data_IF_164001150615
#
_entry.id   IF_164001150615
#
_cell.length_a   1.000
_cell.length_b   1.000
_cell.length_c   1.000
_cell.angle_alpha   90.00
_cell.angle_beta   90.00
_cell.angle_gamma   90.00
#
_symmetry.space_group_name_H-M   'P 1'
#
loop_
_entity.id
_entity.type
_entity.pdbx_description
1 polymer ?
#
# COMPACT_ATOMS: atom_id res chain seq x y z
N UNK A 1 11.12 -56.83 -29.76
CA UNK A 1 12.26 -57.94 -29.30
C UNK A 1 12.89 -56.73 -28.24
N UNK A 2 12.46 -57.10 -27.23
CA UNK A 2 12.99 -57.82 -25.88
C UNK A 2 13.68 -56.76 -25.17
N UNK A 3 14.49 -56.17 -23.59
CA UNK A 3 14.11 -56.59 -23.04
C UNK A 3 13.94 -55.72 -21.92
N UNK A 4 13.52 -55.49 -20.09
CA UNK A 4 13.16 -55.65 -18.97
C UNK A 4 14.73 -55.46 -18.41
N UNK A 5 14.96 -54.56 -17.22
CA UNK A 5 14.41 -55.16 -16.11
C UNK A 5 14.79 -53.75 -15.09
N UNK A 6 13.60 -53.29 -14.04
CA UNK A 6 13.29 -53.85 -12.52
C UNK A 6 14.68 -54.12 -11.77
N UNK A 7 14.46 -53.15 -10.63
CA UNK A 7 15.15 -53.07 -9.34
C UNK A 7 14.37 -52.50 -8.46
N UNK A 8 14.12 -52.52 -7.57
CA UNK A 8 13.54 -51.77 -6.23
C UNK A 8 13.80 -52.12 -4.69
N UNK A 9 14.14 -51.31 -3.52
CA UNK A 9 14.01 -51.43 -2.34
C UNK A 9 14.73 -50.13 -1.69
N UNK A 10 14.61 -49.71 -0.40
CA UNK A 10 13.85 -50.39 0.67
C UNK A 10 14.13 -49.43 1.80
N UNK A 11 12.96 -48.81 2.44
CA UNK A 11 13.31 -48.49 4.31
C UNK A 11 14.27 -48.19 4.97
N UNK A 12 14.00 -47.01 6.17
CA UNK A 12 14.79 -46.63 7.02
C UNK A 12 14.59 -45.42 7.24
N UNK A 13 13.17 -44.79 8.23
CA UNK A 13 13.19 -44.94 9.78
C UNK A 13 14.31 -44.70 10.80
N UNK A 14 14.34 -43.06 11.32
CA UNK A 14 14.65 -43.07 12.69
C UNK A 14 13.98 -41.72 13.17
N UNK A 15 13.11 -41.31 14.30
CA UNK A 15 12.82 -41.12 15.32
C UNK A 15 14.32 -40.82 16.45
N UNK A 16 13.91 -39.70 17.52
CA UNK A 16 13.90 -40.33 18.45
C UNK A 16 13.35 -39.74 19.65
N UNK A 17 12.45 -40.32 20.49
CA UNK A 17 11.68 -39.26 21.45
C UNK A 17 12.46 -39.23 23.29
N UNK A 18 12.29 -38.48 23.57
CA UNK A 18 12.63 -38.04 24.88
C UNK A 18 13.54 -36.78 25.81
N UNK A 19 12.91 -36.25 26.55
CA UNK A 19 12.44 -36.26 27.96
C UNK A 19 11.92 -35.09 28.90
N UNK A 20 11.07 -35.31 29.47
CA UNK A 20 10.27 -34.45 30.38
C UNK A 20 11.90 -34.00 31.67
N UNK A 21 11.01 -32.69 32.23
CA UNK A 21 11.32 -32.35 33.99
C UNK A 21 10.58 -31.32 34.33
N UNK A 22 9.69 -31.38 35.02
CA UNK A 22 9.18 -30.71 36.70
C UNK A 22 10.14 -29.69 37.45
N UNK A 23 9.60 -28.68 37.96
CA UNK A 23 9.76 -28.81 39.20
C UNK A 23 9.23 -27.30 39.84
N UNK A 24 8.46 -27.10 40.55
CA UNK A 24 7.74 -25.97 41.36
C UNK A 24 8.35 -25.63 42.03
N UNK A 25 8.63 -24.53 42.84
CA UNK A 25 8.77 -23.44 44.17
C UNK A 25 7.75 -22.59 44.55
N UNK A 26 6.77 -22.24 45.37
CA UNK A 26 5.79 -21.26 46.18
C UNK A 26 7.02 -21.13 47.24
N UNK A 27 7.29 -20.17 48.18
CA UNK A 27 7.01 -19.85 49.72
C UNK A 27 6.94 -18.78 49.83
N UNK A 28 6.17 -18.44 51.05
CA UNK A 28 5.43 -17.04 51.69
C UNK A 28 6.61 -16.72 52.74
N UNK A 29 5.68 -15.44 53.54
CA UNK A 29 5.87 -15.14 54.67
C UNK A 29 6.68 -13.72 54.77
N UNK A 30 6.82 -12.66 55.24
CA UNK A 30 5.44 -12.13 56.13
C UNK A 30 5.72 -10.80 57.39
N UNK A 31 5.26 -9.95 57.35
CA UNK A 31 4.65 -8.23 58.35
C UNK A 31 6.24 -7.83 58.60
N UNK A 32 6.00 -6.19 58.59
CA UNK A 32 6.15 -5.69 59.66
C UNK A 32 5.80 -4.19 58.95
N UNK A 33 4.92 -3.16 59.60
CA UNK A 33 4.75 -2.02 59.16
C UNK A 33 5.97 -1.57 59.81
N UNK A 34 5.92 0.18 59.29
CA UNK A 34 6.59 1.56 59.29
C UNK A 34 5.98 2.60 58.69
N UNK A 35 5.34 3.11 59.24
CA UNK A 35 4.90 4.45 59.02
C UNK A 35 5.79 5.65 59.00
N UNK A 36 6.03 5.99 57.79
CA UNK A 36 6.60 7.35 57.48
C UNK A 36 6.13 8.21 56.48
N UNK A 37 5.83 9.74 56.96
CA UNK A 37 5.09 10.66 55.98
C UNK A 37 6.19 11.02 55.06
N UNK A 38 6.01 10.86 53.80
CA UNK A 38 6.57 11.52 52.58
C UNK A 38 5.02 12.16 52.03
N UNK A 39 5.99 13.39 51.88
CA UNK A 39 4.83 14.38 50.94
C UNK A 39 4.74 14.40 49.86
N UNK A 40 3.19 14.23 49.28
CA UNK A 40 2.77 13.71 48.20
C UNK A 40 3.09 15.08 47.26
N UNK A 41 4.47 14.74 46.57
CA UNK A 41 4.57 16.40 45.87
C UNK A 41 3.39 15.65 44.22
N UNK A 42 2.74 16.16 44.16
CA UNK A 42 1.90 16.47 42.97
C UNK A 42 2.70 16.79 42.02
N UNK A 43 3.35 15.64 41.21
CA UNK A 43 3.83 15.91 39.78
C UNK A 43 2.50 16.35 39.18
N UNK A 44 2.48 17.32 38.31
CA UNK A 44 1.66 17.58 37.24
C UNK A 44 2.33 17.11 36.23
N UNK A 45 1.23 15.73 36.15
CA UNK A 45 1.17 15.19 34.83
C UNK A 45 1.02 15.97 33.78
N UNK A 46 2.27 16.30 33.26
CA UNK A 46 1.74 17.41 31.78
C UNK A 46 1.22 16.34 30.71
N UNK A 47 -0.08 16.18 30.25
CA UNK A 47 -0.55 15.48 29.56
C UNK A 47 0.03 16.00 27.91
N UNK A 48 0.73 14.86 27.63
CA UNK A 48 1.65 15.16 26.51
C UNK A 48 0.83 15.70 25.61
N UNK A 49 1.19 16.90 25.09
CA UNK A 49 0.79 17.37 24.17
C UNK A 49 0.36 16.91 22.60
N UNK A 50 -0.99 17.06 22.14
CA UNK A 50 -1.17 16.44 20.77
C UNK A 50 -0.60 16.67 20.26
N UNK A 51 0.14 15.43 19.30
CA UNK A 51 1.49 14.87 18.90
C UNK A 51 1.14 16.48 17.19
N UNK A 52 1.47 17.69 16.93
CA UNK A 52 1.02 18.39 16.16
C UNK A 52 1.59 17.30 14.72
N UNK A 53 0.33 17.44 14.16
CA UNK A 53 0.76 16.96 12.61
C UNK A 53 1.89 17.32 11.77
N UNK A 54 3.23 16.40 11.89
CA UNK A 54 4.25 16.60 11.45
C UNK A 54 4.30 17.99 10.01
N UNK A 55 4.55 19.13 9.90
CA UNK A 55 4.33 19.58 8.75
C UNK A 55 5.52 19.20 8.03
N UNK A 56 5.63 18.39 6.72
CA UNK A 56 6.40 18.03 6.26
C UNK A 56 7.19 19.07 5.49
N UNK A 57 8.24 19.63 5.20
CA UNK A 57 9.02 20.23 5.51
C UNK A 57 9.30 20.10 4.05
N UNK A 58 9.62 21.11 2.63
CA UNK A 58 9.37 20.94 1.56
C UNK A 58 11.12 20.26 1.13
N UNK A 59 11.74 20.34 1.75
CA UNK A 59 13.10 19.93 1.83
C UNK A 59 13.09 17.98 1.79
N UNK A 60 12.22 17.85 2.53
CA UNK A 60 11.90 16.31 2.75
C UNK A 60 11.32 16.00 2.06
N UNK A 61 10.30 16.87 1.45
CA UNK A 61 8.95 16.25 0.40
C UNK A 61 10.48 16.34 -1.16
N UNK A 62 11.01 17.00 -1.14
CA UNK A 62 11.54 16.81 -2.76
C UNK A 62 12.68 14.94 -2.50
N UNK A 63 13.03 15.32 -0.88
CA UNK A 63 13.81 14.05 -1.15
C UNK A 63 13.02 12.77 -1.10
N UNK A 64 12.66 13.09 -0.42
CA UNK A 64 11.11 11.35 -0.48
C UNK A 64 10.79 11.58 -1.98
N UNK A 65 10.54 12.26 -2.73
CA UNK A 65 9.89 12.38 -3.98
C UNK A 65 10.95 11.52 -5.28
N UNK A 66 12.26 12.31 -4.95
CA UNK A 66 13.44 11.99 -5.68
C UNK A 66 13.65 10.34 -5.34
N UNK A 67 13.80 10.06 -3.73
CA UNK A 67 14.14 8.87 -3.87
C UNK A 67 12.93 7.30 -4.11
N UNK A 68 12.06 7.86 -4.27
CA UNK A 68 10.35 7.04 -4.64
C UNK A 68 11.05 6.83 -6.19
N UNK A 69 10.85 8.02 -6.65
CA UNK A 69 11.17 7.79 -8.41
C UNK A 69 12.46 6.42 -8.81
N UNK A 70 13.51 7.01 -7.77
CA UNK A 70 15.03 6.31 -8.03
C UNK A 70 14.38 4.88 -7.78
N UNK A 71 13.81 4.64 -6.80
CA UNK A 71 13.38 2.99 -6.54
C UNK A 71 12.41 2.52 -7.42
N UNK A 72 11.45 3.08 -8.07
CA UNK A 72 10.36 2.90 -9.21
C UNK A 72 10.73 2.66 -10.31
N UNK A 73 12.09 3.56 -10.91
CA UNK A 73 12.66 3.43 -12.08
C UNK A 73 13.62 2.13 -12.29
N UNK A 74 13.93 1.54 -11.08
CA UNK A 74 14.93 0.58 -10.63
C UNK A 74 13.56 -0.94 -11.48
N UNK A 75 12.34 -0.84 -10.98
CA UNK A 75 11.25 -1.95 -11.31
C UNK A 75 11.01 -1.54 -12.81
N UNK A 76 10.26 -0.26 -13.26
CA UNK A 76 9.75 0.04 -14.60
C UNK A 76 11.18 1.41 -15.13
N UNK A 77 11.77 0.90 -16.16
CA UNK A 77 12.78 1.35 -16.97
C UNK A 77 12.06 2.52 -17.56
N UNK A 78 10.50 2.32 -18.00
CA UNK A 78 10.05 3.72 -18.48
C UNK A 78 9.64 4.19 -18.02
N UNK A 79 9.45 4.55 -16.98
CA UNK A 79 8.75 5.62 -15.74
C UNK A 79 9.74 6.94 -16.27
N UNK A 80 8.70 8.12 -16.65
CA UNK A 80 8.96 9.36 -16.76
C UNK A 80 8.79 10.46 -15.94
N UNK A 81 7.87 10.37 -15.34
CA UNK A 81 7.68 11.22 -13.86
C UNK A 81 6.69 10.45 -12.42
N UNK A 82 7.21 10.70 -11.97
CA UNK A 82 6.52 10.67 -10.23
C UNK A 82 5.20 11.89 -10.28
N UNK A 83 3.64 11.02 -10.70
CA UNK A 83 2.79 11.77 -10.37
C UNK A 83 2.30 11.91 -8.90
N UNK A 84 1.66 10.94 -8.22
CA UNK A 84 1.18 10.86 -7.13
C UNK A 84 1.79 10.03 -6.11
N UNK A 85 2.05 10.02 -5.04
CA UNK A 85 2.26 8.27 -3.72
C UNK A 85 1.24 8.75 -2.48
N UNK A 86 1.09 7.98 -2.14
CA UNK A 86 0.47 7.26 -0.99
C UNK A 86 1.65 6.54 -0.05
N UNK A 87 1.77 7.61 1.22
CA UNK A 87 2.58 6.57 2.32
C UNK A 87 2.28 5.27 2.53
N UNK A 88 1.57 4.99 2.76
CA UNK A 88 0.86 3.76 2.94
C UNK A 88 -0.52 3.58 2.16
N UNK A 89 -0.39 1.84 1.94
CA UNK A 89 -1.70 1.35 1.29
C UNK A 89 -1.73 -0.20 1.57
N UNK A 90 -2.79 -1.03 1.92
CA UNK A 90 -3.23 -1.95 1.91
C UNK A 90 -3.80 -2.53 0.45
N UNK A 91 -3.71 -3.45 0.04
CA UNK A 91 -4.70 -3.89 -1.29
C UNK A 91 -4.96 -5.65 -0.38
N UNK A 92 -6.64 -4.94 -1.04
CA UNK A 92 -7.14 -6.61 -1.06
C UNK A 92 -7.76 -6.67 -2.48
N UNK A 93 -8.34 -7.67 -2.65
CA UNK A 93 -8.86 -8.26 -3.59
C UNK A 93 -10.60 -9.18 -3.33
N UNK A 94 -11.64 -9.03 -3.99
CA UNK A 94 -12.69 -9.40 -3.59
C UNK A 94 -12.70 -10.73 -4.72
N UNK A 95 -13.47 -11.63 -3.28
CA UNK A 95 -13.17 -13.18 -3.69
C UNK A 95 -14.90 -13.53 -4.13
N UNK A 96 -14.54 -14.59 -4.69
CA UNK A 96 -16.06 -15.51 -5.46
C UNK A 96 -17.04 -14.81 -4.51
N UNK A 97 -17.14 -15.70 -3.02
CA UNK A 97 -17.63 -15.54 -2.19
C UNK A 97 -18.59 -13.77 -1.79
N UNK A 98 -18.20 -12.77 -2.17
CA UNK A 98 -18.26 -11.63 -2.12
C UNK A 98 -17.45 -11.02 -0.79
N UNK A 99 -16.68 -11.63 -0.20
CA UNK A 99 -15.80 -11.00 0.88
C UNK A 99 -14.62 -10.14 0.46
N UNK A 100 -13.85 -9.80 0.86
CA UNK A 100 -12.62 -9.08 0.67
C UNK A 100 -11.36 -9.36 1.44
N UNK A 101 -10.53 -10.51 0.32
CA UNK A 101 -9.18 -10.46 1.47
C UNK A 101 -8.10 -10.22 0.92
N UNK A 102 -7.58 -9.85 1.97
CA UNK A 102 -6.31 -9.26 2.35
C UNK A 102 -5.38 -9.82 1.33
N UNK A 103 -4.47 -9.33 0.81
CA UNK A 103 -3.23 -9.52 0.01
C UNK A 103 -2.13 -8.90 0.56
N UNK A 104 -1.09 -9.72 0.37
CA UNK A 104 0.46 -9.61 1.34
C UNK A 104 1.11 -8.28 0.56
N UNK A 105 0.10 -7.43 -0.36
CA UNK A 105 0.93 -6.43 -0.94
C UNK A 105 0.36 -4.68 0.00
N UNK A 106 1.11 -4.62 0.56
CA UNK A 106 1.12 -3.40 1.91
C UNK A 106 2.31 -2.77 2.00
N UNK A 107 2.78 -0.93 1.39
CA UNK A 107 3.51 -0.27 1.41
C UNK A 107 3.44 0.96 0.67
N UNK A 108 4.41 1.61 -0.41
CA UNK A 108 3.75 3.11 -1.06
C UNK A 108 3.39 2.66 -2.37
N UNK A 109 2.12 3.07 -2.30
CA UNK A 109 1.23 3.38 -3.82
C UNK A 109 1.54 4.18 -4.37
N UNK A 110 2.52 4.41 -5.17
CA UNK A 110 2.74 5.65 -6.46
C UNK A 110 1.91 5.18 -7.91
N UNK A 111 1.66 6.53 -8.28
CA UNK A 111 0.74 6.81 -10.02
C UNK A 111 2.34 7.39 -10.55
N UNK A 112 2.32 6.77 -11.57
CA UNK A 112 3.29 7.84 -12.33
C UNK A 112 3.03 7.76 -14.29
N UNK A 113 3.43 8.42 -14.95
CA UNK A 113 3.59 8.69 -16.40
C UNK A 113 4.73 7.47 -16.66
N UNK A 114 4.60 7.45 -18.17
CA UNK A 114 5.46 6.03 -18.44
C UNK A 114 5.78 6.81 -20.11
N UNK A 115 6.94 6.34 -20.69
CA UNK A 115 6.85 6.02 -22.24
C UNK A 115 6.76 5.27 -22.96
N UNK A 116 6.00 5.15 -23.59
CA UNK A 116 5.05 4.07 -23.84
C UNK A 116 5.97 3.42 -25.04
N UNK A 117 6.11 2.49 -25.41
CA UNK A 117 7.07 1.89 -26.28
C UNK A 117 5.86 0.45 -27.53
N UNK A 118 6.84 0.03 -28.59
CA UNK A 118 5.49 -0.76 -29.24
C UNK A 118 5.70 -2.15 -28.56
N UNK A 119 6.36 -2.42 -27.51
CA UNK A 119 5.93 -3.84 -26.64
C UNK A 119 5.39 -3.53 -25.34
N UNK A 120 4.88 -2.28 -25.25
CA UNK A 120 4.41 -1.73 -23.88
C UNK A 120 3.59 -0.43 -23.60
N UNK A 121 2.12 -0.65 -24.64
CA UNK A 121 1.62 0.87 -24.66
C UNK A 121 0.67 1.42 -23.57
N UNK A 122 1.21 1.45 -22.20
CA UNK A 122 0.70 2.04 -20.76
C UNK A 122 1.48 3.54 -21.26
N UNK A 123 0.92 4.62 -21.56
CA UNK A 123 0.89 5.44 -20.51
C UNK A 123 1.35 6.09 -19.48
N UNK A 124 0.82 5.49 -18.51
CA UNK A 124 0.52 5.92 -16.96
C UNK A 124 1.07 3.98 -16.22
N UNK A 125 1.30 4.15 -15.04
CA UNK A 125 1.36 2.73 -14.24
C UNK A 125 0.98 3.05 -12.81
N UNK A 126 0.69 2.20 -12.22
CA UNK A 126 0.23 2.56 -10.83
C UNK A 126 1.20 1.29 -9.80
N UNK A 127 1.83 1.03 -8.87
CA UNK A 127 2.13 0.30 -8.14
C UNK A 127 2.64 0.47 -6.64
N UNK A 128 2.36 -0.68 -6.30
CA UNK A 128 2.61 -0.67 -4.58
C UNK A 128 4.30 -1.44 -4.63
N UNK A 129 4.47 -0.44 -4.26
CA UNK A 129 6.34 -0.65 -3.76
C UNK A 129 6.33 -1.72 -2.17
N UNK A 130 6.07 -3.13 -2.19
CA UNK A 130 5.56 -4.12 -1.10
C UNK A 130 6.91 -3.74 -0.01
N UNK A 131 6.31 -3.47 1.23
CA UNK A 131 7.64 -3.77 2.67
C UNK A 131 7.33 -5.03 3.29
N UNK A 132 6.57 -6.10 2.67
CA UNK A 132 6.99 -7.01 3.23
C UNK A 132 7.41 -8.40 2.43
N UNK A 133 7.51 -8.33 1.25
CA UNK A 133 8.11 -8.70 0.19
C UNK A 133 8.70 -7.92 -1.23
N UNK A 134 9.94 -8.78 -1.74
CA UNK A 134 10.51 -8.06 -2.93
C UNK A 134 9.65 -7.34 -3.90
N UNK A 135 8.39 -8.62 -3.96
CA UNK A 135 7.24 -8.78 -5.03
C UNK A 135 6.59 -7.38 -4.76
N UNK A 136 7.02 -6.61 -5.50
CA UNK A 136 5.48 -5.30 -6.27
C UNK A 136 4.29 -5.65 -6.78
N UNK A 137 3.33 -5.36 -6.88
CA UNK A 137 1.94 -5.30 -7.36
C UNK A 137 1.66 -4.18 -8.32
N UNK A 138 1.72 -4.22 -9.90
CA UNK A 138 1.78 -3.23 -10.82
C UNK A 138 0.55 -3.47 -11.95
N UNK A 139 -0.03 -2.27 -12.24
CA UNK A 139 -0.87 -2.14 -13.20
C UNK A 139 -0.54 -1.28 -14.49
N UNK A 140 -0.38 -1.17 -15.69
CA UNK A 140 -0.50 -0.26 -16.65
C UNK A 140 -1.84 0.17 -16.79
N UNK A 141 -1.57 1.26 -17.11
CA UNK A 141 -2.71 2.81 -17.72
C UNK A 141 -2.82 2.74 -19.07
N UNK A 142 -3.47 3.14 -19.81
CA UNK A 142 -3.40 3.62 -21.41
C UNK A 142 -4.64 3.74 -21.53
N UNK A 143 -4.44 5.34 -22.09
CA UNK A 143 -5.87 5.71 -23.15
C UNK A 143 -6.10 5.16 -24.13
N UNK A 144 -6.59 4.08 -23.95
CA UNK A 144 -7.13 3.10 -25.44
C UNK A 144 -8.59 2.33 -24.54
N UNK A 145 -9.31 2.03 -26.12
CA UNK A 145 -10.64 2.04 -25.97
C UNK A 145 -11.34 0.36 -25.07
N UNK A 146 -9.65 -0.44 -24.87
CA UNK A 146 -9.69 -1.85 -24.29
C UNK A 146 -9.95 -1.25 -22.50
N UNK A 147 -8.88 -0.62 -22.04
CA UNK A 147 -8.67 0.05 -20.51
C UNK A 147 -9.87 0.60 -19.99
N UNK A 148 -10.54 1.62 -21.36
CA UNK A 148 -11.77 2.26 -20.30
C UNK A 148 -13.01 0.84 -20.67
N UNK A 149 -12.95 0.01 -21.12
CA UNK A 149 -13.67 -1.08 -21.07
C UNK A 149 -13.55 -1.99 -19.84
N UNK A 150 -12.33 -2.14 -19.60
CA UNK A 150 -11.75 -3.09 -18.58
C UNK A 150 -11.31 -2.08 -17.67
N UNK A 151 -11.00 -0.84 -17.71
CA UNK A 151 -10.74 -0.21 -15.95
C UNK A 151 -12.08 0.67 -15.84
N UNK A 152 -12.27 0.21 -14.21
CA UNK A 152 -13.58 0.87 -13.60
C UNK A 152 -13.03 1.20 -12.38
N UNK A 153 -13.19 2.61 -11.91
CA UNK A 153 -12.30 2.58 -10.72
C UNK A 153 -13.50 4.09 -9.91
N UNK A 154 -12.99 3.89 -8.69
CA UNK A 154 -14.01 4.72 -7.48
C UNK A 154 -13.63 4.75 -6.49
N UNK A 155 -14.14 5.78 -5.76
CA UNK A 155 -13.51 6.07 -4.78
C UNK A 155 -14.22 6.93 -3.92
N UNK A 156 -14.03 5.53 -2.33
CA UNK A 156 -14.73 5.72 -1.56
C UNK A 156 -13.70 6.65 -0.15
N UNK A 157 -14.19 6.96 1.09
CA UNK A 157 -13.40 7.92 2.00
C UNK A 157 -11.83 7.41 2.19
N UNK A 158 -11.20 6.23 2.45
CA UNK A 158 -9.98 5.64 2.92
C UNK A 158 -9.90 5.10 2.25
N UNK A 159 -10.85 4.50 1.17
CA UNK A 159 -10.17 3.34 -0.09
C UNK A 159 -10.30 3.39 -1.79
N UNK A 160 -10.02 2.94 -1.87
CA UNK A 160 -9.85 3.35 -4.11
C UNK A 160 -10.38 2.26 -4.64
N UNK A 161 -11.49 1.74 -5.29
CA UNK A 161 -11.84 0.61 -5.51
C UNK A 161 -11.13 0.31 -7.50
N UNK A 162 -10.51 -0.39 -7.56
CA UNK A 162 -10.05 -0.63 -8.79
C UNK A 162 -10.75 -2.20 -9.44
N UNK A 163 -11.63 -2.04 -10.41
CA UNK A 163 -12.07 -3.21 -10.62
C UNK A 163 -11.14 -3.10 -12.69
N UNK A 164 -11.02 -4.32 -12.66
CA UNK A 164 -9.92 -4.91 -13.57
C UNK A 164 -10.38 -5.59 -14.50
N UNK A 165 -11.75 -5.63 -15.05
CA UNK A 165 -11.93 -6.51 -15.83
C UNK A 165 -12.41 -8.00 -15.61
N UNK A 166 -11.49 -8.90 -16.24
CA UNK A 166 -12.02 -10.28 -15.86
C UNK A 166 -11.00 -10.66 -14.09
N UNK A 167 -9.87 -10.02 -14.22
CA UNK A 167 -8.91 -9.86 -13.01
C UNK A 167 -9.37 -9.87 -11.65
N UNK A 168 -10.77 -9.38 -11.48
CA UNK A 168 -11.49 -8.92 -10.50
C UNK A 168 -11.45 -7.67 -10.18
N UNK A 169 -11.64 -7.44 -8.54
CA UNK A 169 -12.32 -6.00 -7.86
C UNK A 169 -11.20 -5.69 -7.03
N UNK A 170 -10.54 -5.08 -6.97
CA UNK A 170 -9.41 -4.67 -6.10
C UNK A 170 -9.60 -3.80 -5.17
N UNK A 171 -9.62 -3.49 -4.14
CA UNK A 171 -9.28 -2.02 -3.09
C UNK A 171 -7.92 -2.16 -2.57
N UNK A 172 -7.64 -0.62 -2.22
CA UNK A 172 -6.72 -0.12 -1.75
C UNK A 172 -7.04 0.42 -0.93
N UNK A 173 -7.03 0.59 0.13
CA UNK A 173 -6.91 1.28 1.63
C UNK A 173 -5.73 2.06 1.54
N UNK A 174 -5.93 2.93 1.82
CA UNK A 174 -4.98 4.27 1.84
C UNK A 174 -4.64 5.06 3.70
N UNK A 175 -3.41 5.14 3.73
CA UNK A 175 -3.63 6.25 4.68
C UNK A 175 -3.63 7.54 4.94
N UNK A 176 -3.73 7.97 3.77
CA UNK A 176 -3.93 9.54 3.32
C UNK A 176 -5.44 9.62 3.36
N UNK A 177 -5.73 10.88 3.43
CA UNK A 177 -6.91 11.27 3.47
C UNK A 177 -7.83 12.04 2.30
N UNK A 178 -9.35 11.66 2.29
CA UNK A 178 -9.80 11.81 1.18
C UNK A 178 -9.83 12.90 -0.15
N UNK A 179 -9.17 13.81 0.16
CA UNK A 179 -8.42 14.82 -0.59
C UNK A 179 -7.34 13.97 -1.40
N UNK A 180 -6.23 13.70 -0.66
CA UNK A 180 -5.23 12.69 -1.82
C UNK A 180 -5.90 11.53 -2.98
N UNK A 181 -7.08 10.86 -1.79
CA UNK A 181 -7.30 9.93 -2.72
C UNK A 181 -8.05 10.09 -4.43
N UNK A 182 -8.88 11.80 -3.84
CA UNK A 182 -9.41 12.31 -5.36
C UNK A 182 -8.40 12.45 -6.35
N UNK A 183 -7.53 13.07 -5.69
CA UNK A 183 -6.21 13.63 -6.45
C UNK A 183 -5.73 11.91 -7.61
N UNK A 184 -5.40 10.77 -6.77
CA UNK A 184 -5.08 9.86 -7.32
C UNK A 184 -6.05 8.76 -7.97
N UNK A 185 -7.33 9.12 -7.44
CA UNK A 185 -8.76 8.80 -8.58
C UNK A 185 -8.69 9.74 -9.81
N UNK A 186 -8.38 10.90 -9.96
CA UNK A 186 -7.80 12.01 -11.05
C UNK A 186 -6.85 11.31 -11.93
N UNK A 187 -6.26 11.12 -11.36
CA UNK A 187 -4.77 10.68 -12.52
C UNK A 187 -5.24 9.42 -12.53
N UNK A 188 -5.85 8.24 -12.11
CA UNK A 188 -5.98 6.98 -12.60
C UNK A 188 -7.48 7.26 -13.55
N UNK A 189 -8.44 8.15 -13.65
CA UNK A 189 -9.20 8.40 -14.64
C UNK A 189 -8.71 8.92 -15.44
N UNK A 190 -7.80 9.69 -15.51
CA UNK A 190 -6.74 10.88 -16.66
C UNK A 190 -6.52 9.75 -17.82
N UNK A 191 -5.67 8.70 -17.28
CA UNK A 191 -5.41 7.57 -18.28
C UNK A 191 -6.49 6.86 -18.91
N UNK A 192 -7.33 6.31 -17.83
CA UNK A 192 -8.87 5.59 -18.40
C UNK A 192 -9.70 5.90 -18.71
N UNK A 193 -10.07 7.16 -18.88
CA UNK A 193 -11.46 7.99 -19.27
C UNK A 193 -11.38 9.71 -19.14
N UNK A 194 -10.70 9.88 -19.87
CA UNK A 194 -10.19 11.42 -19.73
C UNK A 194 -11.85 12.37 -19.75
N UNK A 195 -12.78 11.81 -20.68
CA UNK A 195 -14.09 12.36 -20.76
C UNK A 195 -14.57 12.40 -19.49
N UNK A 196 -14.68 11.43 -18.45
CA UNK A 196 -15.61 11.13 -17.29
C UNK A 196 -14.80 12.29 -16.36
N UNK A 197 -13.56 12.79 -16.59
CA UNK A 197 -13.24 13.69 -15.53
C UNK A 197 -13.37 15.19 -15.88
N UNK A 198 -13.57 15.69 -17.35
CA UNK A 198 -13.98 16.74 -17.75
C UNK A 198 -15.12 16.71 -17.57
N UNK A 199 -16.43 15.89 -17.66
CA UNK A 199 -17.63 15.89 -17.37
C UNK A 199 -17.40 16.19 -15.55
N UNK A 200 -16.91 15.51 -14.70
CA UNK A 200 -17.05 16.23 -13.43
C UNK A 200 -16.11 17.31 -13.20
N UNK A 201 -15.42 17.89 -14.33
CA UNK A 201 -14.73 19.22 -13.51
C UNK A 201 -16.11 20.53 -14.85
N UNK A 202 -16.43 20.26 -15.57
CA UNK A 202 -17.39 20.73 -15.85
C UNK A 202 -18.84 21.25 -14.69
N UNK A 203 -19.68 19.85 -14.16
CA UNK A 203 -20.31 19.62 -13.19
C UNK A 203 -19.56 20.79 -12.27
N UNK A 204 -18.59 20.91 -11.37
CA UNK A 204 -18.18 21.39 -10.59
C UNK A 204 -17.86 22.88 -10.57
N UNK A 205 -17.40 23.35 -12.22
CA UNK A 205 -17.29 24.52 -12.28
C UNK A 205 -18.27 25.59 -12.30
N UNK A 206 -18.65 26.03 -11.90
CA UNK A 206 -17.84 27.60 -11.43
C UNK A 206 -16.10 27.68 -11.62
N UNK A 207 -15.37 27.88 -12.74
CA UNK A 207 -14.21 27.96 -12.86
C UNK A 207 -13.43 28.60 -11.93
N UNK A 208 -12.60 28.58 -12.26
CA UNK A 208 -10.65 28.81 -11.80
C UNK A 208 -10.27 29.08 -10.31
N UNK A 209 -9.64 28.33 -9.95
CA UNK A 209 -8.97 28.52 -8.87
C UNK A 209 -8.08 27.27 -8.97
N UNK A 210 -7.71 26.39 -9.80
CA UNK A 210 -6.97 25.05 -9.49
C UNK A 210 -5.68 24.84 -10.52
N UNK A 211 -5.25 26.03 -11.01
CA UNK A 211 -4.07 26.24 -12.06
C UNK A 211 -3.13 26.98 -11.81
N UNK A 212 -3.43 27.67 -10.52
CA UNK A 212 -2.48 28.77 -9.96
C UNK A 212 -1.10 28.04 -9.47
N UNK A 213 -1.05 26.70 -8.81
CA UNK A 213 0.04 26.02 -8.31
C UNK A 213 0.81 25.52 -8.72
N UNK A 214 1.15 25.68 -9.80
CA UNK A 214 1.61 24.82 -10.56
C UNK A 214 2.85 25.51 -11.45
N UNK A 215 3.09 26.65 -11.31
CA UNK A 215 4.41 27.70 -11.95
C UNK A 215 4.65 28.57 -10.61
N UNK A 216 5.16 28.64 -9.70
CA UNK A 216 5.21 29.32 -9.12
C UNK A 216 7.03 28.57 -7.82
N UNK A 217 7.90 27.77 -8.66
CA UNK A 217 9.14 27.76 -8.45
C UNK A 217 9.89 27.31 -9.42
#
# INVERSE_FOLDING_TARGET
MAKKDKSAAKSEKSEPQSAATTETKQSTKTKKSNNTKKQAKVQQQQNPEPIQPCVKSPEHTLFADTLTYNVLQRHDPQLERLLKYCSHSQLYKLNSEGEWDKLDFSGVLAIYTRKPTEAAPYEGGMMILNRNSPENWCIGLTRNREAKERIECEVGVDFLHLKLGNEGVYNFWCYEGEEDLKILYHWVMSFVDPEKIQALENETGNGADLQNEAIAV
#
